data_IF_012081375034
#
_entry.id   IF_012081375034
#
_cell.length_a   1.000
_cell.length_b   1.000
_cell.length_c   1.000
_cell.angle_alpha   90.00
_cell.angle_beta   90.00
_cell.angle_gamma   90.00
#
_symmetry.space_group_name_H-M   'P 1'
#
loop_
_entity.id
_entity.type
_entity.pdbx_description
1 polymer ?
#
# COMPACT_ATOMS: atom_id res chain seq x y z
N UNK A 1 -11.22 1.11 16.99
CA UNK A 1 -12.34 1.32 16.75
C UNK A 1 -12.16 2.80 15.72
N UNK A 2 -11.69 3.62 16.13
CA UNK A 2 -11.80 5.27 15.03
C UNK A 2 -11.66 5.14 13.54
N UNK A 3 -10.83 4.17 12.99
CA UNK A 3 -10.75 3.67 12.02
C UNK A 3 -12.25 3.16 10.89
N UNK A 4 -12.88 2.39 11.60
CA UNK A 4 -13.90 1.76 11.05
C UNK A 4 -15.32 2.98 11.51
N UNK A 5 -15.25 4.21 12.22
CA UNK A 5 -15.94 5.24 12.17
C UNK A 5 -15.67 6.26 11.20
N UNK A 6 -14.68 6.07 10.20
CA UNK A 6 -14.57 6.91 9.11
C UNK A 6 -15.09 6.13 7.71
N UNK A 7 -15.65 6.42 7.27
CA UNK A 7 -15.82 6.08 5.83
C UNK A 7 -14.67 5.69 4.85
N UNK A 8 -13.83 5.45 5.26
CA UNK A 8 -12.45 5.17 4.75
C UNK A 8 -12.78 4.06 3.21
N UNK A 9 -11.90 4.49 1.98
CA UNK A 9 -11.38 3.40 0.84
C UNK A 9 -10.48 2.01 1.48
N UNK A 10 -9.55 3.04 2.22
CA UNK A 10 -8.24 2.36 2.54
C UNK A 10 -7.78 2.87 4.03
N UNK A 11 -7.22 1.91 5.14
CA UNK A 11 -5.93 1.87 5.70
C UNK A 11 -4.79 1.68 5.60
N UNK A 12 -3.85 2.76 6.05
CA UNK A 12 -2.70 2.55 6.16
C UNK A 12 -2.06 2.73 7.52
N UNK A 13 -1.56 1.55 7.67
CA UNK A 13 -0.73 1.43 9.24
C UNK A 13 0.94 1.91 8.68
N UNK A 14 1.31 2.59 9.37
CA UNK A 14 2.72 3.41 8.89
C UNK A 14 3.43 3.21 10.41
N UNK A 15 4.47 2.21 10.02
CA UNK A 15 5.57 1.75 11.23
C UNK A 15 7.27 1.92 10.99
N UNK A 16 8.05 1.89 11.88
CA UNK A 16 9.39 1.31 11.80
C UNK A 16 9.53 0.70 12.73
N UNK A 17 10.56 -0.30 11.50
CA UNK A 17 11.06 -1.63 11.82
C UNK A 17 11.66 -1.87 13.56
N UNK A 18 11.91 -2.52 13.98
CA UNK A 18 13.00 -2.97 14.90
C UNK A 18 13.56 -4.65 15.11
N UNK A 19 15.04 -4.45 15.68
CA UNK A 19 15.58 -5.89 15.79
C UNK A 19 16.13 -6.07 16.81
N UNK A 20 16.78 -6.84 17.86
CA UNK A 20 16.83 -6.71 19.13
C UNK A 20 18.73 -7.54 19.20
N UNK A 21 18.83 -8.69 18.02
CA UNK A 21 19.66 -9.65 17.64
C UNK A 21 21.11 -9.36 16.38
N UNK A 22 20.19 -8.78 15.84
CA UNK A 22 20.88 -8.69 14.18
C UNK A 22 21.09 -7.34 13.62
N UNK A 23 21.31 -7.35 12.58
CA UNK A 23 21.38 -5.94 11.46
C UNK A 23 20.46 -6.10 10.28
N UNK A 24 19.30 -4.97 11.25
CA UNK A 24 18.02 -4.92 10.35
C UNK A 24 18.14 -3.93 9.42
N UNK A 25 17.95 -4.72 7.99
CA UNK A 25 17.63 -3.33 6.87
C UNK A 25 16.51 -3.95 6.30
N UNK A 26 16.39 -1.92 5.54
CA UNK A 26 14.89 -2.47 4.47
C UNK A 26 13.45 -2.55 4.64
N UNK A 27 12.53 -2.68 3.94
CA UNK A 27 11.20 -2.41 3.95
C UNK A 27 10.50 -3.76 3.98
N UNK A 28 9.11 -3.78 4.96
CA UNK A 28 8.29 -4.60 4.19
C UNK A 28 6.98 -4.45 4.62
N UNK A 29 6.33 -5.13 3.78
CA UNK A 29 4.04 -4.46 3.75
C UNK A 29 3.77 -5.61 4.07
N UNK A 30 2.79 -5.83 5.10
CA UNK A 30 2.16 -7.01 5.59
C UNK A 30 0.71 -6.28 4.66
N UNK A 31 -0.10 -7.11 4.60
CA UNK A 31 -1.49 -7.51 4.12
C UNK A 31 -2.32 -8.54 5.06
N UNK A 32 -3.50 -8.45 4.82
CA UNK A 32 -4.57 -9.42 5.98
C UNK A 32 -4.42 -10.81 5.19
N UNK A 33 -4.55 -11.11 4.30
CA UNK A 33 -4.98 -12.05 3.61
C UNK A 33 -4.91 -12.33 1.89
N UNK A 34 -4.88 -13.53 1.23
CA UNK A 34 -4.44 -13.25 -0.11
C UNK A 34 -5.86 -13.07 -0.85
N UNK A 35 -5.28 -12.48 -2.40
CA UNK A 35 -6.74 -12.59 -3.11
C UNK A 35 -7.80 -11.49 -2.80
N UNK A 36 -7.24 -10.45 -1.97
CA UNK A 36 -7.80 -9.47 -1.64
C UNK A 36 -7.47 -7.85 -1.99
N UNK A 37 -8.17 -7.16 -2.07
CA UNK A 37 -7.73 -6.33 -2.68
C UNK A 37 -6.63 -5.19 -1.90
N UNK A 38 -6.28 -5.89 -0.10
CA UNK A 38 -5.31 -5.62 0.21
C UNK A 38 -4.02 -5.82 0.18
N UNK A 39 -3.66 -7.18 -0.82
CA UNK A 39 -2.57 -7.44 -2.02
C UNK A 39 -2.17 -6.77 -2.43
N UNK A 40 -3.41 -6.21 -3.72
CA UNK A 40 -2.71 -5.00 -4.54
C UNK A 40 -2.14 -3.99 -3.57
N UNK A 41 -2.67 -3.39 -2.87
CA UNK A 41 -2.85 -2.49 -2.08
C UNK A 41 -1.16 -1.94 -1.39
N UNK A 42 -0.94 -3.56 -0.86
CA UNK A 42 0.62 -3.79 -0.61
C UNK A 42 1.52 -3.38 -1.59
N UNK A 43 1.71 -4.37 -2.46
CA UNK A 43 2.43 -4.37 -3.72
C UNK A 43 2.68 -3.17 -4.36
N UNK A 44 1.58 -2.11 -4.51
CA UNK A 44 1.75 -1.06 -5.07
C UNK A 44 2.50 0.10 -3.99
N UNK A 45 2.53 0.09 -2.87
CA UNK A 45 2.76 0.68 -1.66
C UNK A 45 4.25 0.23 -1.56
N UNK A 46 4.31 -0.77 -2.02
CA UNK A 46 5.54 -1.88 -1.07
C UNK A 46 6.73 -1.07 -2.49
N UNK A 47 6.24 -1.39 -3.69
CA UNK A 47 6.82 -1.25 -5.06
C UNK A 47 7.17 0.13 -5.21
N UNK A 48 6.10 1.01 -4.60
CA UNK A 48 6.94 2.62 -4.53
C UNK A 48 8.04 3.06 -3.71
N UNK A 49 7.82 2.69 -2.16
CA UNK A 49 8.65 2.71 -1.78
C UNK A 49 10.37 1.87 -1.97
N UNK A 50 10.46 1.01 -2.71
CA UNK A 50 11.69 0.30 -3.27
C UNK A 50 12.20 1.32 -4.11
N UNK A 51 10.93 1.40 -5.00
CA UNK A 51 11.83 2.53 -6.15
C UNK A 51 12.20 3.67 -5.59
N UNK A 52 11.79 4.13 -4.39
CA UNK A 52 12.08 5.72 -3.88
C UNK A 52 13.14 5.86 -3.56
N UNK A 53 13.70 4.67 -2.39
CA UNK A 53 14.35 4.60 -1.76
C UNK A 53 16.11 3.28 -1.89
N UNK A 54 15.86 2.89 -2.91
CA UNK A 54 15.98 1.49 -3.56
C UNK A 54 16.77 0.38 -2.40
N UNK A 55 16.51 0.67 -0.61
CA UNK A 55 16.57 0.05 0.47
C UNK A 55 16.49 -1.75 -0.21
N UNK A 56 16.99 -2.01 1.05
CA UNK A 56 16.44 -3.88 1.14
C UNK A 56 14.88 -4.04 0.84
N UNK A 57 14.79 -5.20 -0.18
CA UNK A 57 13.70 -5.45 -0.59
C UNK A 57 13.54 -6.55 0.25
N UNK A 58 12.61 -6.95 1.62
CA UNK A 58 11.74 -7.91 2.11
C UNK A 58 10.23 -8.13 1.90
N UNK A 59 10.04 -7.62 0.80
CA UNK A 59 8.78 -8.21 0.50
C UNK A 59 7.13 -7.89 0.94
N UNK A 60 6.03 -8.41 0.38
CA UNK A 60 5.00 -8.05 1.02
C UNK A 60 4.98 -9.34 1.69
N UNK A 61 4.20 -9.44 2.62
CA UNK A 61 3.84 -10.08 3.52
C UNK A 61 2.39 -10.56 3.86
N UNK A 62 1.77 -11.75 3.71
CA UNK A 62 0.63 -12.20 4.10
C UNK A 62 0.84 -12.68 5.48
N UNK A 63 -0.24 -11.98 6.56
CA UNK A 63 -0.59 -12.04 7.49
C UNK A 63 -0.99 -13.04 8.07
N UNK A 64 -1.77 -13.90 7.06
CA UNK A 64 -2.77 -15.45 7.29
C UNK A 64 -1.29 -16.04 7.95
N UNK A 65 -0.46 -16.19 7.31
CA UNK A 65 0.69 -16.59 7.56
C UNK A 65 2.02 -16.36 8.60
N UNK A 66 1.76 -15.23 8.93
CA UNK A 66 2.81 -14.77 9.81
C UNK A 66 2.96 -15.11 11.42
N UNK A 67 3.94 -15.14 11.67
CA UNK A 67 3.58 -16.02 13.15
C UNK A 67 2.81 -15.08 14.16
N UNK A 68 3.34 -13.35 13.75
CA UNK A 68 2.18 -12.47 14.33
C UNK A 68 0.97 -12.14 13.94
N UNK A 69 -0.07 -11.72 14.56
CA UNK A 69 -1.02 -10.67 14.59
C UNK A 69 -1.07 -9.51 14.80
N UNK A 70 -1.49 -8.55 13.33
CA UNK A 70 -1.40 -7.04 13.73
C UNK A 70 -2.67 -7.26 13.96
N UNK A 71 -3.25 -6.25 15.11
CA UNK A 71 -4.82 -6.10 15.25
C UNK A 71 -4.98 -4.73 14.51
N UNK A 72 -4.30 -4.23 13.99
CA UNK A 72 -4.49 -2.65 13.43
C UNK A 72 -4.66 -2.99 11.88
N UNK A 73 -4.77 -4.03 11.23
CA UNK A 73 -4.50 -4.23 9.95
C UNK A 73 -5.87 -5.87 9.89
N UNK A 74 -6.36 -5.82 11.23
CA UNK A 74 -7.17 -7.32 11.08
C UNK A 74 -8.20 -6.79 11.82
N UNK A 75 -8.55 -5.13 12.40
CA UNK A 75 -9.46 -5.07 13.05
C UNK A 75 -10.75 -3.96 11.96
N UNK A 76 -9.94 -3.31 11.05
CA UNK A 76 -10.73 -2.02 10.44
C UNK A 76 -11.45 -3.18 9.02
N UNK A 77 -12.41 -2.52 8.88
CA UNK A 77 -13.25 -3.55 8.07
C UNK A 77 -13.36 -2.77 6.31
N UNK A 78 -12.28 -1.45 6.37
CA UNK A 78 -11.79 -1.34 4.80
C UNK A 78 -10.52 -2.06 4.27
N UNK A 79 -10.29 -1.57 3.40
CA UNK A 79 -9.00 -2.35 2.68
C UNK A 79 -7.82 -2.21 3.27
N UNK A 80 -7.13 -2.81 4.37
CA UNK A 80 -6.12 -2.39 5.37
C UNK A 80 -4.21 -3.07 4.80
N UNK A 81 -3.76 -2.23 5.03
CA UNK A 81 -1.92 -2.86 5.06
C UNK A 81 -1.17 -2.19 6.07
N UNK A 82 -0.08 -2.95 6.68
CA UNK A 82 0.90 -2.20 7.46
C UNK A 82 2.14 -1.97 6.39
N UNK A 83 2.23 -1.07 6.90
CA UNK A 83 4.20 -0.64 6.32
C UNK A 83 5.32 -0.34 7.40
N UNK A 84 5.83 -1.33 7.60
CA UNK A 84 6.88 -1.46 8.18
C UNK A 84 8.11 -0.56 7.18
N UNK A 85 8.89 0.64 7.76
CA UNK A 85 9.27 1.43 6.83
C UNK A 85 10.66 0.73 6.56
N UNK A 86 11.46 1.38 7.40
CA UNK A 86 12.69 1.09 7.98
C UNK A 86 13.32 0.86 9.16
N UNK A 87 14.58 0.45 9.75
CA UNK A 87 14.85 0.00 11.23
C UNK A 87 15.18 1.59 12.03
N UNK A 88 14.46 1.88 13.10
CA UNK A 88 14.71 3.00 13.36
C UNK A 88 15.90 2.53 14.78
N UNK A 89 16.24 1.94 15.27
CA UNK A 89 17.29 1.26 16.07
C UNK A 89 18.41 0.61 15.13
N UNK A 90 18.52 1.29 13.70
CA UNK A 90 19.85 0.77 13.11
C UNK A 90 20.70 2.07 12.89
N UNK A 91 21.22 2.41 13.11
CA UNK A 91 21.61 3.69 13.03
C UNK A 91 21.73 4.34 11.80
N UNK A 92 22.43 4.04 10.72
CA UNK A 92 21.77 4.28 9.13
C UNK A 92 20.53 4.50 8.75
N UNK A 93 19.90 3.75 8.87
CA UNK A 93 18.43 3.82 8.66
C UNK A 93 17.71 4.62 9.05
N UNK A 94 17.77 4.93 10.85
CA UNK A 94 17.03 5.82 11.73
C UNK A 94 17.69 7.21 11.03
N UNK A 95 18.65 7.33 10.71
CA UNK A 95 18.92 8.62 9.95
C UNK A 95 18.74 8.50 8.41
N UNK A 96 18.20 7.83 7.71
CA UNK A 96 17.63 7.97 6.67
C UNK A 96 16.61 8.02 7.16
N UNK A 97 15.26 7.78 7.86
CA UNK A 97 14.12 7.80 8.29
C UNK A 97 14.18 9.53 8.81
N UNK A 98 14.65 9.93 9.50
CA UNK A 98 15.02 11.42 10.04
C UNK A 98 15.28 12.46 8.80
N UNK A 99 16.07 12.34 7.68
CA UNK A 99 15.84 12.66 6.54
C UNK A 99 15.26 12.77 5.84
N UNK A 100 13.96 11.48 5.69
CA UNK A 100 13.90 11.33 4.32
C UNK A 100 12.18 11.33 4.31
N UNK A 101 11.86 11.33 5.60
CA UNK A 101 10.24 11.17 5.83
C UNK A 101 8.94 11.78 5.12
N UNK A 102 9.59 13.22 4.55
CA UNK A 102 8.76 13.75 3.19
C UNK A 102 9.12 13.11 2.01
N UNK A 103 9.78 12.27 2.05
CA UNK A 103 9.70 11.51 0.63
C UNK A 103 9.72 9.75 0.86
N UNK A 104 9.68 9.58 2.10
CA UNK A 104 8.78 8.30 2.54
C UNK A 104 7.51 8.52 2.23
N UNK A 105 6.63 9.56 3.04
CA UNK A 105 5.07 9.66 3.04
C UNK A 105 4.72 10.16 1.21
N UNK A 106 5.47 10.90 0.44
CA UNK A 106 5.44 10.75 -1.04
C UNK A 106 5.30 9.14 -1.30
N UNK A 107 6.52 8.37 -1.29
CA UNK A 107 6.36 7.27 -1.96
C UNK A 107 5.07 6.39 -1.21
N UNK A 108 4.90 6.67 0.12
CA UNK A 108 3.03 5.95 0.36
C UNK A 108 2.38 6.54 -0.52
N UNK A 109 2.05 7.81 -0.32
CA UNK A 109 0.98 8.32 -1.11
C UNK A 109 0.86 8.19 -2.75
N UNK A 110 2.07 7.46 -3.60
CA UNK A 110 2.47 7.60 -4.64
C UNK A 110 1.60 6.26 -5.30
N UNK A 111 1.80 5.01 -3.95
CA UNK A 111 1.23 3.92 -3.98
C UNK A 111 -0.23 3.91 -3.52
N UNK A 112 -0.90 4.56 -2.79
CA UNK A 112 -2.13 4.83 -2.57
C UNK A 112 -3.17 5.23 -4.18
N UNK A 113 -2.39 6.04 -4.52
CA UNK A 113 -2.66 6.52 -5.91
C UNK A 113 -2.95 5.74 -6.76
N UNK A 114 -1.76 4.99 -7.20
CA UNK A 114 -1.06 3.99 -7.70
C UNK A 114 -2.66 2.73 -7.47
N UNK A 115 -2.92 2.08 -6.55
CA UNK A 115 -4.19 1.57 -6.03
C UNK A 115 -5.10 2.12 -6.24
N UNK A 116 -5.56 2.85 -6.23
CA UNK A 116 -6.65 3.94 -6.75
C UNK A 116 -7.30 3.55 -8.18
N UNK A 117 -6.44 4.01 -8.90
CA UNK A 117 -6.11 3.59 -10.36
C UNK A 117 -6.45 2.22 -10.95
N UNK A 118 -5.35 1.32 -10.36
CA UNK A 118 -5.70 -0.20 -10.40
C UNK A 118 -7.51 -0.32 -10.28
N UNK A 119 -7.70 0.25 -9.12
CA UNK A 119 -9.31 -0.01 -8.31
C UNK A 119 -9.90 0.56 -9.65
N UNK A 120 -10.23 1.39 -10.07
CA UNK A 120 -10.98 1.78 -10.77
C UNK A 120 -10.87 1.61 -11.85
N UNK A 121 -9.48 1.43 -12.63
CA UNK A 121 -9.82 0.49 -13.87
C UNK A 121 -10.23 -1.07 -13.86
N UNK A 122 -10.32 -1.71 -13.13
CA UNK A 122 -10.77 -2.80 -12.53
C UNK A 122 -12.26 -2.96 -12.55
N UNK A 123 -12.65 -2.14 -11.82
CA UNK A 123 -13.95 -1.49 -11.81
C UNK A 123 -14.68 -1.04 -13.45
N UNK A 124 -14.11 0.10 -13.91
CA UNK A 124 -14.11 1.02 -15.14
C UNK A 124 -14.05 -0.56 -16.15
N UNK A 125 -13.47 -1.73 -16.44
CA UNK A 125 -13.46 -2.42 -17.72
C UNK A 125 -14.97 -2.59 -18.43
N UNK A 126 -15.53 -3.00 -17.05
CA UNK A 126 -17.17 -2.98 -17.84
C UNK A 126 -17.70 -1.86 -18.04
N UNK A 127 -17.12 -0.65 -17.47
CA UNK A 127 -18.29 0.61 -17.98
C UNK A 127 -17.97 1.36 -18.73
N UNK A 128 -16.23 1.35 -19.11
CA UNK A 128 -15.94 1.93 -20.33
C UNK A 128 -15.53 1.18 -21.45
N UNK A 129 -16.35 -0.01 -21.42
CA UNK A 129 -16.47 -0.94 -22.32
C UNK A 129 -17.75 -0.51 -23.33
N UNK A 130 -18.88 0.08 -22.25
CA UNK A 130 -19.74 0.59 -22.54
C UNK A 130 -20.15 1.90 -22.98
N UNK A 131 -19.50 2.22 -22.13
CA UNK A 131 -19.20 4.38 -22.85
C UNK A 131 -18.41 4.66 -23.81
N UNK A 132 -17.26 3.67 -24.50
CA UNK A 132 -16.72 3.50 -25.29
C UNK A 132 -17.61 3.31 -26.50
N UNK A 133 -18.27 2.20 -26.47
CA UNK A 133 -19.37 1.92 -27.42
C UNK A 133 -20.49 3.00 -27.19
N UNK A 134 -21.29 3.44 -26.66
CA UNK A 134 -22.12 4.78 -26.61
C UNK A 134 -21.13 5.80 -27.47
N UNK A 135 -20.10 5.92 -26.94
CA UNK A 135 -19.30 7.38 -28.12
C UNK A 135 -19.26 7.00 -29.32
N UNK A 136 -19.54 5.80 -30.07
CA UNK A 136 -19.52 6.01 -31.35
C UNK A 136 -20.95 6.36 -32.07
N UNK A 137 -22.04 6.86 -31.20
CA UNK A 137 -22.98 7.14 -32.02
C UNK A 137 -23.30 8.46 -31.67
N UNK A 138 -22.30 9.10 -32.31
CA UNK A 138 -22.89 10.56 -33.16
C UNK A 138 -23.64 10.49 -34.47
N UNK A 139 -24.37 10.77 -34.21
CA UNK A 139 -25.19 11.07 -35.48
C UNK A 139 -24.67 12.21 -36.45
N UNK A 140 -24.29 11.74 -37.94
CA UNK A 140 -23.45 12.60 -38.91
C UNK A 140 -24.74 13.78 -38.68
N UNK A 141 -24.66 15.00 -38.78
CA UNK A 141 -25.98 16.31 -39.06
C UNK A 141 -25.00 16.20 -40.55
N UNK A 142 -26.41 16.25 -41.34
CA UNK A 142 -26.51 16.65 -43.01
C UNK A 142 -25.58 17.86 -43.09
#
# INVERSE_FOLDING_TARGET
>A
AEANAWPADVYVAIHSNAVSTSIGRGTETYYHSPGYPGEVLAACIHGAIIGAFQCVNRGIKDLSKAPMRFYEITAPTMTSVLVETLFHDQMGEALLLWHAAERMGRAVAAGIIAFCEWRFSAVSGPLLAQVVNARQYIPKSG
#
